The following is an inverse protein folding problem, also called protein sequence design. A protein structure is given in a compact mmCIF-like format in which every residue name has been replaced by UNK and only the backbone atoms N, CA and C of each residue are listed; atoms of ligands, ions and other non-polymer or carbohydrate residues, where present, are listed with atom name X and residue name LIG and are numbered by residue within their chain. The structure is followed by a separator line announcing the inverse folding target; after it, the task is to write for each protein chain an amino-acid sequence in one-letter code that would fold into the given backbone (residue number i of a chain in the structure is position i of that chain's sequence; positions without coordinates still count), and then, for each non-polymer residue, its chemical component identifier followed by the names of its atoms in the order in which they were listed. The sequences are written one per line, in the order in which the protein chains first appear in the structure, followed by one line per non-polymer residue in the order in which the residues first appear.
data_IF_268721298369
#
_entry.id   IF_268721298369
#
_cell.length_a   1.000
_cell.length_b   1.000
_cell.length_c   1.000
_cell.angle_alpha   90.00
_cell.angle_beta   90.00
_cell.angle_gamma   90.00
#
_symmetry.space_group_name_H-M   'P 1'
#
loop_
_entity.id
_entity.type
_entity.pdbx_description
1 polymer ?
#
# COMPACT_ATOMS: atom_id res chain seq x y z
N UNK A 1 -4.06 1.37 -49.96
CA UNK A 1 -5.00 1.95 -48.43
C UNK A 1 -4.76 1.40 -47.80
N UNK A 2 -3.91 2.00 -46.77
CA UNK A 2 -3.44 1.32 -45.51
C UNK A 2 -4.80 1.49 -44.16
N UNK A 3 -4.65 0.16 -44.08
CA UNK A 3 -5.71 0.48 -42.72
C UNK A 3 -4.56 0.92 -41.29
N UNK A 4 -4.39 1.91 -41.30
CA UNK A 4 -3.97 2.53 -39.76
C UNK A 4 -4.73 1.47 -38.22
N UNK A 5 -4.11 0.88 -37.84
CA UNK A 5 -3.82 0.19 -37.16
C UNK A 5 -3.35 1.55 -35.45
N UNK A 6 -4.36 1.76 -35.02
CA UNK A 6 -3.97 2.95 -33.57
C UNK A 6 -3.64 1.34 -32.25
N UNK A 7 -2.57 1.25 -32.32
CA UNK A 7 -1.97 0.61 -31.06
C UNK A 7 -2.53 1.44 -29.87
N UNK A 8 -3.04 1.48 -29.38
CA UNK A 8 -3.44 2.17 -28.09
C UNK A 8 -2.80 1.43 -26.98
N UNK A 9 -1.15 1.99 -26.51
CA UNK A 9 -0.48 1.61 -25.56
C UNK A 9 -1.31 1.42 -24.38
N UNK A 10 -1.35 0.23 -24.00
CA UNK A 10 -1.80 -0.18 -22.35
C UNK A 10 -0.97 0.84 -21.54
N UNK A 11 -1.54 2.19 -20.80
CA UNK A 11 -0.89 3.26 -20.02
C UNK A 11 -0.44 1.85 -19.28
N UNK A 12 1.13 2.34 -18.90
CA UNK A 12 2.30 1.56 -17.86
C UNK A 12 1.48 1.86 -16.19
N UNK A 13 1.13 0.51 -16.01
CA UNK A 13 0.95 0.56 -14.74
C UNK A 13 1.84 0.93 -13.99
N UNK A 14 2.30 2.01 -13.39
CA UNK A 14 3.19 2.67 -12.30
C UNK A 14 3.52 1.04 -11.33
N UNK A 15 4.13 0.54 -11.29
CA UNK A 15 3.89 -0.32 -10.40
C UNK A 15 5.48 0.01 -9.68
N UNK A 16 5.52 0.88 -9.16
CA UNK A 16 6.93 1.36 -8.34
C UNK A 16 6.42 1.75 -7.27
N UNK A 17 6.87 0.61 -6.01
CA UNK A 17 6.67 0.83 -4.70
C UNK A 17 5.81 0.52 -3.76
N UNK A 18 6.05 -0.48 -3.02
CA UNK A 18 4.61 -1.57 -2.39
C UNK A 18 3.61 -0.39 -1.94
N UNK A 19 2.75 -1.18 -1.64
CA UNK A 19 1.08 -0.34 -1.56
C UNK A 19 1.29 0.30 -0.17
N UNK A 20 1.26 1.42 -0.25
CA UNK A 20 0.78 2.74 1.09
C UNK A 20 0.00 3.03 1.11
N UNK A 21 -0.56 2.44 2.08
CA UNK A 21 -1.92 2.74 3.08
C UNK A 21 -1.90 3.67 4.28
N UNK A 22 -2.92 5.11 3.88
CA UNK A 22 -2.95 6.12 4.56
C UNK A 22 -4.01 5.83 5.84
N UNK A 23 -3.30 6.40 6.96
CA UNK A 23 -4.39 6.10 7.91
C UNK A 23 -4.74 7.41 8.66
N UNK A 24 -5.65 7.67 9.61
CA UNK A 24 -6.15 8.91 10.46
C UNK A 24 -4.58 9.79 11.66
N UNK A 25 -4.47 10.76 11.11
CA UNK A 25 -3.38 11.01 11.94
C UNK A 25 -3.81 11.00 13.66
N UNK A 26 -2.78 10.77 14.31
CA UNK A 26 -3.01 10.22 15.66
C UNK A 26 -2.91 8.49 15.87
N UNK A 27 -3.08 8.42 14.77
CA UNK A 27 -3.21 6.32 14.67
C UNK A 27 -1.86 5.73 15.34
N UNK A 28 -1.90 5.30 16.28
CA UNK A 28 -0.86 4.58 16.87
C UNK A 28 -0.69 3.08 16.52
N UNK A 29 -1.86 2.82 15.88
CA UNK A 29 -2.11 0.98 15.72
C UNK A 29 -2.84 0.93 14.64
N UNK A 30 -2.63 0.01 13.85
CA UNK A 30 -3.63 -0.48 12.99
C UNK A 30 -3.58 -1.81 12.80
N UNK A 31 -4.57 -2.92 12.08
CA UNK A 31 -4.85 -4.12 12.07
C UNK A 31 -4.34 -3.83 9.96
N UNK A 32 -3.83 -5.15 9.65
CA UNK A 32 -3.69 -5.60 8.71
C UNK A 32 -4.20 -7.13 8.17
N UNK A 33 -4.38 -7.42 7.46
CA UNK A 33 -5.16 -8.91 6.85
C UNK A 33 -4.62 -9.23 5.58
N UNK A 34 -3.89 -8.41 4.81
CA UNK A 34 -3.50 -8.39 3.31
C UNK A 34 -4.69 -8.15 2.72
N UNK A 35 -5.86 -7.67 2.47
CA UNK A 35 -7.20 -7.26 1.69
C UNK A 35 -8.25 -8.36 1.84
N UNK A 36 -8.20 -8.88 2.90
CA UNK A 36 -9.38 -9.71 3.25
C UNK A 36 -9.43 -11.18 2.57
N UNK A 37 -9.56 -11.92 3.05
CA UNK A 37 -10.36 -13.17 2.43
C UNK A 37 -8.76 -14.53 2.30
N UNK A 38 -8.64 -15.23 1.13
CA UNK A 38 -7.93 -16.59 1.32
C UNK A 38 -6.31 -16.23 0.42
N UNK A 39 -6.45 -14.91 -0.22
CA UNK A 39 -5.22 -14.43 -0.47
C UNK A 39 -3.96 -13.40 -0.15
N UNK A 40 -4.92 -12.92 1.57
CA UNK A 40 -4.41 -12.38 2.35
C UNK A 40 -3.66 -13.12 3.26
N UNK A 41 -3.20 -12.46 4.61
CA UNK A 41 -2.72 -13.17 5.89
C UNK A 41 -3.32 -13.15 6.94
N UNK A 42 -2.59 -14.19 7.86
CA UNK A 42 -3.60 -13.52 9.42
C UNK A 42 -3.88 -12.33 9.67
N UNK A 43 -4.92 -12.18 10.21
CA UNK A 43 -4.59 -10.54 10.75
C UNK A 43 -3.72 -10.21 11.77
N UNK A 44 -3.04 -9.13 11.70
CA UNK A 44 -1.89 -8.72 12.95
C UNK A 44 -2.54 -7.36 12.88
N UNK A 45 -1.57 -7.02 14.01
CA UNK A 45 -1.90 -5.77 14.82
C UNK A 45 0.02 -5.11 14.40
N UNK A 46 0.05 -3.68 13.26
CA UNK A 46 1.37 -3.38 13.64
C UNK A 46 0.86 -1.59 14.64
N UNK A 47 2.40 -1.49 15.36
CA UNK A 47 2.41 -0.50 16.43
C UNK A 47 3.05 0.47 15.02
N UNK A 48 2.09 1.67 15.46
CA UNK A 48 3.66 2.81 14.06
C UNK A 48 4.38 3.73 14.83
N UNK A 49 5.20 3.65 14.59
CA UNK A 49 6.86 4.41 15.45
C UNK A 49 6.57 5.77 14.61
N UNK A 50 6.45 6.74 15.16
CA UNK A 50 6.69 7.97 15.20
C UNK A 50 8.84 8.35 14.57
N UNK A 51 8.94 8.59 13.48
CA UNK A 51 10.13 9.45 12.36
C UNK A 51 10.09 10.71 12.96
N UNK A 52 11.39 10.94 12.50
CA UNK A 52 11.42 12.56 12.14
C UNK A 52 10.24 12.77 11.46
N UNK A 53 10.28 14.07 11.85
CA UNK A 53 8.68 15.01 11.48
C UNK A 53 7.57 14.35 11.48
N UNK A 54 7.65 13.78 12.57
CA UNK A 54 6.08 13.28 13.34
C UNK A 54 4.99 12.79 12.16
N UNK A 55 6.06 11.80 11.49
CA UNK A 55 4.97 11.41 10.77
C UNK A 55 5.03 9.63 11.43
N UNK A 56 3.90 8.68 11.78
CA UNK A 56 4.01 7.52 12.19
C UNK A 56 4.39 6.90 11.10
N UNK A 57 4.88 5.49 11.16
CA UNK A 57 5.07 4.46 10.22
C UNK A 57 4.92 3.36 10.43
N UNK A 58 4.31 1.87 9.76
CA UNK A 58 4.85 0.73 9.76
C UNK A 58 4.40 -0.18 8.62
N UNK A 59 5.47 -1.25 8.55
CA UNK A 59 5.22 -1.55 7.07
C UNK A 59 4.49 -3.15 7.64
N UNK A 60 4.06 -4.02 6.85
CA UNK A 60 3.24 -5.28 7.04
C UNK A 60 4.99 -5.84 6.75
N UNK A 61 5.06 -7.16 7.71
CA UNK A 61 6.12 -8.44 7.28
C UNK A 61 5.30 -9.46 5.95
N UNK A 62 4.42 -9.25 5.79
CA UNK A 62 3.44 -10.48 5.23
C UNK A 62 3.47 -9.93 3.48
N UNK A 63 2.48 -8.63 3.39
CA UNK A 63 2.00 -8.14 2.03
C UNK A 63 2.76 -6.61 1.71
N UNK A 64 3.92 -7.18 2.68
CA UNK A 64 4.85 -5.67 2.81
C UNK A 64 3.84 -4.08 2.23
N UNK A 65 2.74 -4.30 2.54
CA UNK A 65 2.51 -2.78 2.74
C UNK A 65 2.65 -1.80 3.62
N UNK A 66 3.13 -0.74 3.17
CA UNK A 66 3.15 0.19 4.30
C UNK A 66 2.07 1.00 4.69
N UNK A 67 2.07 1.65 6.40
CA UNK A 67 0.88 2.22 6.95
C UNK A 67 1.86 3.93 7.11
N UNK A 68 1.15 4.72 6.91
CA UNK A 68 1.78 6.13 7.50
C UNK A 68 1.00 7.00 8.00
N UNK A 69 0.71 7.13 8.82
CA UNK A 69 -0.45 8.20 9.73
C UNK A 69 0.59 9.96 9.95
N UNK A 70 -0.02 10.96 8.85
CA UNK A 70 0.25 11.96 9.11
C UNK A 70 -0.76 12.78 8.99
#
# INVERSE_FOLDING_TARGET
MSAQHTTTEPQSQQSTLGEVSHVPAGTSRVSCDGGGGALGHPQIWLTLSVRQGGVAQATCPYCSRQFISS
#
